data_IF_094711184678
#
_entry.id   IF_094711184678
#
_cell.length_a   1.000
_cell.length_b   1.000
_cell.length_c   1.000
_cell.angle_alpha   90.00
_cell.angle_beta   90.00
_cell.angle_gamma   90.00
#
_symmetry.space_group_name_H-M   'P 1'
#
loop_
_entity.id
_entity.type
_entity.pdbx_description
1 polymer ?
#
# COMPACT_ATOMS: atom_id res chain seq x y z
N UNK A 1 26.36 31.83 16.91
CA UNK A 1 26.76 30.88 16.35
C UNK A 1 25.54 30.14 15.26
N UNK A 2 26.54 29.77 14.30
CA UNK A 2 25.29 29.56 12.65
C UNK A 2 25.92 28.42 12.42
N UNK A 3 25.89 27.16 13.41
CA UNK A 3 25.45 26.20 12.80
C UNK A 3 23.99 25.29 13.17
N UNK A 4 23.79 24.95 12.32
CA UNK A 4 22.68 24.06 11.83
C UNK A 4 23.18 22.49 11.76
N UNK A 5 21.77 21.87 12.40
CA UNK A 5 22.56 20.34 12.59
C UNK A 5 21.13 19.51 12.16
N UNK A 6 22.01 18.82 11.07
CA UNK A 6 21.35 17.93 10.02
C UNK A 6 20.28 17.16 10.50
N UNK A 7 20.57 16.75 11.80
CA UNK A 7 19.53 15.46 12.41
C UNK A 7 18.11 16.21 13.11
N UNK A 8 18.16 17.05 13.54
CA UNK A 8 17.20 18.14 14.18
C UNK A 8 16.57 18.54 12.80
N UNK A 9 17.11 19.05 11.94
CA UNK A 9 16.24 19.76 10.53
C UNK A 9 15.42 18.45 10.50
N UNK A 10 15.99 16.98 10.61
CA UNK A 10 15.33 16.02 9.62
C UNK A 10 14.25 15.37 11.59
N UNK A 11 14.47 15.61 12.08
CA UNK A 11 13.06 15.74 13.29
C UNK A 11 12.12 16.67 13.28
N UNK A 12 12.68 18.03 12.79
CA UNK A 12 11.71 19.01 12.08
C UNK A 12 10.53 18.44 11.39
N UNK A 13 10.80 17.84 10.11
CA UNK A 13 10.09 17.52 9.22
C UNK A 13 9.09 16.57 9.92
N UNK A 14 9.69 15.23 10.96
CA UNK A 14 8.42 14.62 11.39
C UNK A 14 7.48 15.78 12.12
N UNK A 15 8.11 16.91 13.08
CA UNK A 15 7.02 17.54 13.91
C UNK A 15 6.26 18.25 13.00
N UNK A 16 6.28 18.83 11.68
CA UNK A 16 5.54 19.35 11.12
C UNK A 16 3.90 18.79 10.25
N UNK A 17 4.79 17.29 10.48
CA UNK A 17 3.49 16.18 9.72
C UNK A 17 2.40 15.93 10.88
N UNK A 18 0.86 16.43 10.31
CA UNK A 18 0.09 15.71 11.19
C UNK A 18 0.05 14.44 12.19
N UNK A 19 0.01 15.06 13.25
CA UNK A 19 0.48 13.95 14.33
C UNK A 19 -0.41 12.34 14.42
N UNK A 20 -2.28 12.82 13.69
CA UNK A 20 -2.77 12.01 13.65
C UNK A 20 -2.58 10.97 12.50
N UNK A 21 -1.66 11.26 11.40
CA UNK A 21 -2.08 10.95 10.32
C UNK A 21 -0.75 9.81 9.99
N UNK A 22 -0.48 8.46 11.69
CA UNK A 22 0.14 7.56 11.22
C UNK A 22 -0.63 6.44 11.54
N UNK A 23 0.15 5.02 11.17
CA UNK A 23 -0.13 3.91 11.47
C UNK A 23 -1.28 3.57 12.22
N UNK A 24 -0.69 3.54 13.80
CA UNK A 24 -1.24 3.31 15.17
C UNK A 24 -2.31 4.46 15.10
N UNK A 25 -2.89 5.23 14.26
CA UNK A 25 -4.31 6.10 14.39
C UNK A 25 -4.98 5.88 13.67
N UNK A 26 -4.68 5.43 12.52
CA UNK A 26 -5.39 5.03 11.44
C UNK A 26 -6.13 4.16 10.73
N UNK A 27 -7.50 3.66 9.90
CA UNK A 27 -7.76 2.79 10.01
C UNK A 27 -8.48 2.84 8.05
N UNK A 28 -8.56 1.55 8.38
CA UNK A 28 -9.11 1.07 6.56
C UNK A 28 -8.72 1.75 5.52
N UNK A 29 -9.41 2.64 5.46
CA UNK A 29 -8.85 3.22 3.44
C UNK A 29 -8.07 4.65 4.27
N UNK A 30 -8.33 5.15 5.06
CA UNK A 30 -7.29 6.45 5.95
C UNK A 30 -5.82 6.11 5.36
N UNK A 31 -4.88 7.38 4.80
CA UNK A 31 -3.65 7.61 4.46
C UNK A 31 -3.25 7.54 5.47
N UNK A 32 -2.00 7.63 5.39
CA UNK A 32 -1.06 8.18 6.78
C UNK A 32 0.64 8.57 6.28
N UNK A 33 1.75 8.82 7.16
CA UNK A 33 2.72 8.73 6.99
C UNK A 33 3.72 8.17 8.21
N UNK A 34 4.21 6.98 7.33
CA UNK A 34 5.02 6.18 8.18
C UNK A 34 6.17 6.26 8.07
N UNK A 35 7.10 6.83 9.07
CA UNK A 35 8.79 7.25 9.50
C UNK A 35 8.83 5.51 9.52
N UNK A 36 10.25 4.93 8.43
CA UNK A 36 10.81 3.83 8.54
C UNK A 36 12.31 3.60 9.10
N UNK A 37 12.61 5.22 8.83
CA UNK A 37 14.43 5.38 9.20
C UNK A 37 14.73 6.48 8.89
N UNK A 38 15.27 6.91 10.49
CA UNK A 38 15.88 7.91 10.71
C UNK A 38 17.61 8.21 10.62
N UNK A 39 18.46 8.06 10.33
CA UNK A 39 19.69 8.37 10.50
C UNK A 39 20.34 9.22 10.07
N UNK A 40 21.30 9.85 10.76
CA UNK A 40 22.98 10.58 10.28
C UNK A 40 23.17 11.03 11.69
N UNK A 41 23.84 12.40 11.29
CA UNK A 41 24.43 13.13 12.34
C UNK A 41 24.42 14.53 12.51
N UNK A 42 25.31 15.62 12.79
CA UNK A 42 25.23 16.84 12.39
C UNK A 42 25.14 17.76 11.63
N UNK A 43 26.28 16.91 10.32
CA UNK A 43 26.63 17.40 9.28
C UNK A 43 25.57 17.03 7.79
N UNK A 44 24.86 15.69 8.13
CA UNK A 44 24.16 14.75 7.26
C UNK A 44 23.41 13.99 7.94
N UNK A 45 21.99 14.11 7.39
CA UNK A 45 20.72 13.45 8.43
C UNK A 45 20.00 12.83 6.94
N UNK A 46 19.26 11.83 7.17
CA UNK A 46 18.01 11.50 6.32
C UNK A 46 17.44 10.47 6.98
N UNK A 47 15.62 11.36 6.51
CA UNK A 47 14.73 10.35 6.86
C UNK A 47 13.90 10.01 5.99
N UNK A 48 13.41 8.62 6.16
CA UNK A 48 12.45 8.22 5.16
C UNK A 48 10.94 7.51 5.76
N UNK A 49 10.19 8.44 4.72
CA UNK A 49 8.78 8.00 5.10
C UNK A 49 8.18 6.86 4.15
N UNK A 50 7.07 6.04 4.33
CA UNK A 50 6.10 5.36 3.67
C UNK A 50 4.74 6.63 3.78
N UNK A 51 4.16 6.80 2.57
CA UNK A 51 3.61 7.52 2.32
C UNK A 51 2.20 6.62 1.87
N UNK A 52 0.81 6.52 2.56
CA UNK A 52 -0.07 5.95 1.41
C UNK A 52 -1.55 6.81 1.92
N UNK A 53 -2.43 6.59 0.56
CA UNK A 53 -3.53 6.77 1.02
C UNK A 53 -4.14 5.65 -0.31
N UNK A 54 -5.41 5.59 -0.18
CA UNK A 54 -6.06 4.50 -0.98
C UNK A 54 -7.26 5.65 -2.34
N UNK A 55 -6.67 6.95 -2.15
CA UNK A 55 -7.40 8.12 -2.37
C UNK A 55 -6.42 8.96 -3.40
N UNK A 56 -6.66 8.60 -4.69
CA UNK A 56 -5.67 9.56 -5.33
C UNK A 56 -5.23 10.79 -5.09
N UNK A 57 -6.01 12.19 -4.59
CA UNK A 57 -5.70 13.63 -4.96
C UNK A 57 -5.53 13.15 -3.63
N UNK A 58 -5.93 12.70 -2.56
CA UNK A 58 -5.27 12.44 -0.69
C UNK A 58 -3.81 12.61 -0.85
N UNK A 59 -3.63 10.81 -2.08
CA UNK A 59 -1.92 10.96 -1.81
C UNK A 59 -1.66 11.88 -2.25
N UNK A 60 -1.94 12.64 -3.97
CA UNK A 60 -1.06 13.83 -4.13
C UNK A 60 -1.18 14.97 -3.06
N UNK A 61 -1.79 15.00 -2.26
CA UNK A 61 -1.73 16.58 -1.39
C UNK A 61 -0.40 15.58 0.32
N UNK A 62 -0.82 14.63 0.26
CA UNK A 62 0.33 14.21 1.29
C UNK A 62 1.69 14.24 0.93
N UNK A 63 2.07 14.08 -1.28
CA UNK A 63 3.26 14.42 -1.37
C UNK A 63 3.64 15.83 -1.55
N UNK A 64 2.68 16.66 -1.83
CA UNK A 64 2.82 18.10 -1.87
C UNK A 64 2.87 18.63 -0.47
N UNK A 65 2.41 18.41 0.46
CA UNK A 65 3.11 18.46 1.90
C UNK A 65 4.19 18.52 2.49
N UNK A 66 4.25 17.17 2.14
CA UNK A 66 5.97 16.74 2.16
C UNK A 66 6.93 18.15 1.38
N UNK A 67 6.73 18.18 0.43
CA UNK A 67 7.14 19.69 -0.69
C UNK A 67 7.44 21.03 -0.03
N UNK A 68 5.89 20.91 0.70
CA UNK A 68 5.98 22.26 1.03
C UNK A 68 6.71 22.96 2.51
N UNK A 69 6.69 21.55 3.59
CA UNK A 69 7.58 21.41 4.50
C UNK A 69 8.95 21.37 4.21
N UNK A 70 9.56 20.71 3.12
CA UNK A 70 11.16 20.74 2.62
C UNK A 70 11.37 22.59 2.55
N UNK A 71 10.29 22.93 1.60
CA UNK A 71 10.82 24.31 0.93
C UNK A 71 10.40 25.08 2.28
N UNK A 72 9.85 25.24 3.05
CA UNK A 72 9.98 25.93 4.61
C UNK A 72 10.62 25.88 5.18
N UNK A 73 11.52 23.97 5.56
CA UNK A 73 12.94 24.36 6.36
C UNK A 73 14.08 24.50 5.66
N UNK A 74 14.07 24.44 4.28
CA UNK A 74 14.97 25.45 3.29
C UNK A 74 15.21 26.68 3.45
N UNK A 75 13.86 27.53 3.32
CA UNK A 75 14.05 28.66 3.90
C UNK A 75 14.25 28.88 5.04
N UNK A 76 13.93 28.86 6.51
CA UNK A 76 14.03 28.83 7.69
C UNK A 76 15.95 28.17 7.85
N UNK A 77 16.44 27.58 7.01
CA UNK A 77 17.99 26.96 7.28
C UNK A 77 18.52 27.20 5.93
N UNK A 78 18.72 28.62 5.91
CA UNK A 78 19.49 28.69 4.34
C UNK A 78 20.80 28.32 4.06
N UNK A 79 21.61 27.74 5.32
CA UNK A 79 23.12 27.40 4.90
C UNK A 79 22.78 25.78 5.03
N UNK A 80 21.72 25.13 5.07
CA UNK A 80 21.78 23.91 4.90
C UNK A 80 21.14 23.17 3.33
N UNK A 81 21.09 21.95 2.93
CA UNK A 81 20.89 21.56 1.79
C UNK A 81 19.52 20.82 1.88
N UNK A 82 18.54 21.13 2.08
CA UNK A 82 17.43 19.91 2.06
C UNK A 82 16.95 19.11 0.70
N UNK A 83 16.59 17.94 1.05
CA UNK A 83 16.23 17.36 -0.76
C UNK A 83 15.08 15.82 -0.45
N UNK A 84 14.00 16.74 -1.38
CA UNK A 84 12.82 15.79 -1.05
C UNK A 84 13.13 14.55 -2.45
N UNK A 85 12.91 13.64 -2.27
CA UNK A 85 13.55 12.66 -3.27
C UNK A 85 11.50 11.10 -2.58
N UNK A 86 11.07 11.68 -4.16
CA UNK A 86 9.70 10.66 -3.84
C UNK A 86 9.84 9.66 -4.73
N UNK A 87 9.53 8.13 -4.85
CA UNK A 87 9.90 7.17 -5.45
C UNK A 87 8.19 6.70 -5.52
N UNK A 88 8.02 5.92 -6.04
CA UNK A 88 6.39 5.04 -6.23
C UNK A 88 6.80 3.70 -6.36
N UNK A 89 6.36 2.91 -5.29
CA UNK A 89 6.75 1.62 -5.27
C UNK A 89 5.32 0.72 -5.67
N UNK A 90 4.38 1.43 -5.00
CA UNK A 90 3.18 0.62 -5.76
C UNK A 90 1.93 1.84 -5.43
N UNK A 91 0.98 1.57 -6.68
CA UNK A 91 0.08 2.16 -6.97
C UNK A 91 -1.47 1.19 -6.75
N UNK A 92 -2.80 1.91 -6.27
CA UNK A 92 -4.37 0.96 -6.14
C UNK A 92 -4.15 0.66 -7.86
N UNK A 93 -4.30 -0.70 -7.82
CA UNK A 93 -5.07 -1.33 -8.52
C UNK A 93 -6.08 -1.76 -9.12
N UNK A 94 -7.26 -0.82 -8.49
CA UNK A 94 -8.56 -0.64 -8.90
C UNK A 94 -8.53 -0.34 -10.39
N UNK A 95 -8.22 0.88 -11.10
CA UNK A 95 -8.34 1.30 -12.51
C UNK A 95 -7.84 -0.20 -13.22
N UNK A 96 -7.34 -1.26 -12.83
CA UNK A 96 -6.51 -2.05 -13.59
C UNK A 96 -7.18 -3.43 -14.01
N UNK A 97 -8.30 -3.54 -12.77
CA UNK A 97 -8.69 -4.61 -12.27
C UNK A 97 -10.05 -4.31 -13.17
N UNK A 98 -11.10 -2.87 -12.63
CA UNK A 98 -11.94 -2.50 -13.00
C UNK A 98 -12.59 -2.94 -14.61
N UNK A 99 -11.98 -2.90 -15.11
CA UNK A 99 -12.15 -3.95 -16.79
C UNK A 99 -12.27 -5.55 -16.80
N UNK A 100 -11.94 -5.88 -15.77
CA UNK A 100 -11.81 -7.40 -15.38
C UNK A 100 -12.39 -7.82 -14.29
N UNK A 101 -13.50 -7.51 -14.03
CA UNK A 101 -14.12 -7.74 -12.92
C UNK A 101 -14.69 -9.34 -12.94
N UNK A 102 -14.70 -9.64 -13.99
CA UNK A 102 -15.05 -11.25 -13.84
C UNK A 102 -14.35 -11.75 -12.48
N UNK A 103 -12.69 -11.51 -12.53
CA UNK A 103 -11.74 -12.06 -12.13
C UNK A 103 -12.79 -12.33 -10.64
N UNK A 104 -12.76 -11.22 -9.97
CA UNK A 104 -13.42 -10.71 -8.45
C UNK A 104 -14.97 -12.05 -8.22
N UNK A 105 -15.32 -11.45 -9.04
CA UNK A 105 -16.75 -12.58 -9.35
C UNK A 105 -16.76 -13.90 -9.58
N UNK A 106 -15.71 -14.31 -10.12
CA UNK A 106 -15.28 -15.54 -10.32
C UNK A 106 -14.34 -15.97 -9.09
N UNK A 107 -13.99 -15.36 -8.02
CA UNK A 107 -13.02 -15.71 -7.00
C UNK A 107 -14.39 -15.76 -5.64
N UNK A 108 -15.34 -14.89 -5.72
CA UNK A 108 -16.23 -14.69 -5.03
C UNK A 108 -17.07 -15.78 -5.06
N UNK A 109 -17.18 -16.28 -6.36
CA UNK A 109 -18.10 -17.48 -6.30
C UNK A 109 -17.22 -19.05 -6.01
N UNK A 110 -16.15 -18.99 -6.30
CA UNK A 110 -15.25 -20.15 -5.95
C UNK A 110 -15.33 -20.02 -4.33
N UNK A 111 -15.08 -19.02 -3.76
CA UNK A 111 -14.79 -18.81 -2.22
C UNK A 111 -16.38 -19.59 -1.50
N UNK A 112 -17.49 -19.07 -2.08
CA UNK A 112 -18.83 -19.68 -1.58
C UNK A 112 -19.17 -21.16 -1.95
N UNK A 113 -18.54 -21.37 -3.23
CA UNK A 113 -18.84 -23.33 -3.09
C UNK A 113 -17.54 -23.58 -2.40
N UNK A 114 -16.65 -23.18 -1.56
CA UNK A 114 -16.03 -24.21 -0.89
C UNK A 114 -16.29 -23.23 0.37
N UNK A 115 -17.84 -23.07 0.78
CA UNK A 115 -18.15 -22.62 2.05
C UNK A 115 -17.85 -21.50 2.97
N UNK A 116 -16.55 -20.91 1.99
CA UNK A 116 -15.95 -19.31 2.20
C UNK A 116 -17.46 -18.36 1.88
N UNK A 117 -17.54 -17.47 3.29
CA UNK A 117 -18.60 -16.26 2.63
C UNK A 117 -17.09 -15.04 2.35
N UNK A 118 -16.93 -14.22 1.35
CA UNK A 118 -15.46 -13.67 0.98
C UNK A 118 -16.63 -12.11 0.67
N UNK A 119 -15.67 -11.29 1.18
CA UNK A 119 -15.84 -10.00 1.56
C UNK A 119 -14.36 -9.56 0.67
N UNK A 120 -14.59 -7.90 0.61
CA UNK A 120 -13.49 -7.34 -0.11
C UNK A 120 -12.91 -6.17 1.24
N UNK A 121 -11.93 -6.37 1.63
CA UNK A 121 -10.87 -5.45 2.63
C UNK A 121 -9.64 -4.45 1.75
N UNK A 122 -9.77 -3.35 2.20
CA UNK A 122 -8.73 -2.68 1.95
C UNK A 122 -7.04 -3.30 2.66
N UNK A 123 -6.20 -3.49 1.28
CA UNK A 123 -4.87 -3.50 1.73
C UNK A 123 -4.01 -2.50 2.28
N UNK A 124 -3.65 -2.11 3.23
CA UNK A 124 -2.72 -1.01 3.63
C UNK A 124 -1.36 -0.99 3.20
N UNK A 125 -0.84 -2.39 2.70
CA UNK A 125 0.19 -2.67 2.06
C UNK A 125 0.31 -2.58 0.43
N UNK A 126 1.86 -2.70 -0.11
CA UNK A 126 2.18 -2.57 -1.36
C UNK A 126 1.59 -4.46 -1.54
N UNK A 127 1.11 -4.96 -3.00
CA UNK A 127 1.42 -5.94 -3.06
C UNK A 127 2.52 -6.54 -4.57
N UNK A 128 2.45 -7.90 -4.83
CA UNK A 128 3.14 -7.74 -5.84
C UNK A 128 2.14 -7.77 -7.20
N UNK A 129 0.45 -8.45 -6.62
CA UNK A 129 -0.66 -8.68 -7.62
C UNK A 129 -0.90 -6.97 -8.26
N UNK A 130 -0.65 -5.61 -7.33
CA UNK A 130 -0.61 -4.43 -7.76
C UNK A 130 0.25 -4.19 -9.07
N UNK A 131 1.87 -4.48 -8.85
CA UNK A 131 2.53 -4.10 -9.64
C UNK A 131 2.44 -5.00 -11.02
N UNK A 132 2.19 -6.35 -10.64
CA UNK A 132 1.79 -7.15 -11.84
C UNK A 132 0.34 -6.32 -13.00
N UNK A 133 -0.80 -5.93 -12.07
CA UNK A 133 -1.31 -5.22 -12.68
C UNK A 133 -1.28 -4.28 -13.79
N UNK A 134 -0.33 -3.25 -12.95
CA UNK A 134 0.10 -2.09 -13.98
C UNK A 134 1.47 -2.58 -14.83
N UNK A 135 1.78 -3.76 -15.26
CA UNK A 135 2.40 -4.64 -16.09
C UNK A 135 1.51 -5.31 -17.11
N UNK A 136 0.44 -5.54 -17.07
CA UNK A 136 -0.55 -5.50 -18.22
C UNK A 136 -1.43 -7.31 -17.74
N UNK A 137 -1.04 -7.46 -16.51
CA UNK A 137 -1.25 -8.43 -16.11
C UNK A 137 -2.65 -8.19 -14.74
N UNK A 138 -3.67 -8.07 -14.84
CA UNK A 138 -4.83 -7.92 -13.99
C UNK A 138 -4.93 -9.12 -13.08
N UNK A 139 -4.25 -9.15 -11.63
CA UNK A 139 -3.52 -9.85 -11.16
C UNK A 139 -4.34 -9.34 -9.62
N UNK A 140 -5.97 -9.32 -9.22
CA UNK A 140 -6.28 -9.27 -7.74
C UNK A 140 -5.57 -10.10 -6.54
N UNK A 141 -5.67 -9.56 -5.52
CA UNK A 141 -5.12 -10.52 -4.38
C UNK A 141 -6.76 -11.38 -3.81
N UNK A 142 -6.03 -12.44 -3.34
CA UNK A 142 -6.64 -13.72 -2.91
C UNK A 142 -6.45 -13.94 -1.31
N UNK A 143 -7.39 -13.63 -0.57
CA UNK A 143 -7.39 -14.01 1.22
C UNK A 143 -6.37 -15.29 1.20
N UNK A 144 -5.75 -15.53 2.27
CA UNK A 144 -5.12 -16.57 2.16
C UNK A 144 -5.62 -17.85 3.67
N UNK A 145 -6.27 -16.71 4.29
CA UNK A 145 -6.87 -17.02 5.82
C UNK A 145 -5.54 -17.21 7.12
N UNK A 146 -4.46 -16.28 6.71
CA UNK A 146 -3.57 -16.50 7.59
C UNK A 146 -3.90 -15.01 8.49
N UNK A 147 -3.35 -15.13 9.89
CA UNK A 147 -3.25 -13.77 11.08
C UNK A 147 -1.91 -13.35 11.01
N UNK A 148 -2.02 -12.11 11.85
CA UNK A 148 -0.93 -11.80 12.31
C UNK A 148 0.15 -11.21 11.35
N UNK A 149 0.29 -10.76 10.10
CA UNK A 149 0.96 -10.96 9.18
C UNK A 149 2.35 -9.83 9.39
N UNK A 150 3.14 -10.13 9.00
CA UNK A 150 4.46 -9.71 8.91
C UNK A 150 4.73 -9.36 10.81
N UNK A 151 4.34 -10.23 11.47
CA UNK A 151 4.54 -10.13 12.78
C UNK A 151 5.33 -11.24 13.38
N UNK A 152 6.01 -11.63 14.89
CA UNK A 152 6.39 -12.71 15.48
C UNK A 152 5.54 -14.09 15.48
N UNK A 153 4.24 -13.58 15.45
CA UNK A 153 3.11 -14.71 15.70
C UNK A 153 2.21 -14.64 14.82
N UNK A 154 2.83 -14.60 13.40
CA UNK A 154 2.35 -14.29 12.02
C UNK A 154 1.61 -16.20 11.55
N UNK A 155 0.77 -16.98 11.73
CA UNK A 155 0.25 -17.63 11.63
C UNK A 155 -1.31 -18.36 10.63
N UNK A 156 -1.45 -19.49 10.17
CA UNK A 156 -2.16 -19.71 9.60
C UNK A 156 -2.70 -21.58 10.22
N UNK A 157 -3.91 -21.61 10.03
CA UNK A 157 -4.61 -22.84 10.63
C UNK A 157 -4.88 -23.75 9.49
N UNK A 158 -4.96 -25.12 9.57
CA UNK A 158 -4.91 -26.30 8.73
C UNK A 158 -6.17 -26.36 8.17
N UNK A 159 -7.11 -25.61 9.04
CA UNK A 159 -8.58 -25.86 8.21
C UNK A 159 -8.64 -24.76 7.29
N UNK A 160 -7.76 -23.62 7.27
CA UNK A 160 -7.87 -22.14 6.39
C UNK A 160 -6.98 -22.68 5.16
N UNK A 161 -6.34 -23.52 5.24
CA UNK A 161 -5.54 -23.88 4.11
C UNK A 161 -6.00 -24.87 3.29
N UNK A 162 -6.88 -25.89 3.82
CA UNK A 162 -7.43 -26.94 3.04
C UNK A 162 -8.93 -25.84 3.11
N UNK A 163 -9.27 -24.73 3.31
CA UNK A 163 -10.69 -24.58 2.75
C UNK A 163 -10.33 -23.12 1.23
N UNK A 164 -8.62 -22.73 1.64
CA UNK A 164 -8.55 -22.23 0.37
C UNK A 164 -7.77 -23.09 -1.03
N UNK A 165 -7.37 -24.47 -0.57
CA UNK A 165 -7.01 -25.13 -1.80
C UNK A 165 -8.30 -25.59 -2.43
N UNK A 166 -9.37 -25.44 -1.60
CA UNK A 166 -10.75 -25.86 -2.55
C UNK A 166 -11.28 -24.68 -2.84
N UNK A 167 -10.97 -23.42 -2.68
CA UNK A 167 -11.40 -22.23 -3.56
C UNK A 167 -10.77 -22.16 -4.81
N UNK A 168 -9.14 -23.09 -4.42
CA UNK A 168 -8.45 -22.52 -5.82
C UNK A 168 -9.24 -23.57 -6.66
N UNK A 169 -9.37 -24.59 -6.73
CA UNK A 169 -9.64 -25.98 -7.28
C UNK A 169 -11.02 -25.30 -7.66
N UNK A 170 -12.31 -25.02 -7.18
CA UNK A 170 -13.46 -24.69 -7.80
C UNK A 170 -13.10 -23.38 -8.84
N UNK A 171 -11.71 -22.43 -8.52
CA UNK A 171 -11.74 -21.12 -8.68
C UNK A 171 -11.01 -21.40 -10.41
N UNK A 172 -10.20 -22.60 -10.38
CA UNK A 172 -9.81 -23.04 -12.09
C UNK A 172 -10.96 -23.67 -12.35
N UNK A 173 -11.67 -24.53 -11.99
CA UNK A 173 -12.32 -25.15 -12.89
C UNK A 173 -13.61 -24.28 -13.44
N UNK A 174 -13.75 -23.23 -12.85
CA UNK A 174 -14.47 -21.83 -13.35
C UNK A 174 -14.07 -21.42 -14.50
N UNK A 175 -12.74 -21.29 -14.38
CA UNK A 175 -11.79 -20.58 -15.40
C UNK A 175 -11.65 -21.67 -17.11
N UNK A 176 -11.87 -23.12 -16.54
CA UNK A 176 -11.39 -24.33 -17.53
C UNK A 176 -12.52 -24.30 -18.31
N UNK A 177 -13.93 -23.65 -17.64
CA UNK A 177 -15.16 -23.56 -18.96
C UNK A 177 -15.39 -22.62 -18.90
N UNK A 178 -14.62 -21.05 -19.11
CA UNK A 178 -14.88 -19.68 -19.37
C UNK A 178 -15.03 -19.77 -20.81
N UNK A 179 -15.80 -19.76 -21.18
CA UNK A 179 -15.86 -19.02 -22.62
C UNK A 179 -16.10 -18.16 -22.42
N UNK A 180 -15.14 -16.80 -23.33
CA UNK A 180 -14.61 -15.72 -23.73
C UNK A 180 -16.04 -15.45 -24.34
N UNK A 181 -17.19 -14.88 -23.92
CA UNK A 181 -17.78 -13.79 -24.52
C UNK A 181 -17.84 -12.70 -25.42
N UNK A 182 -17.06 -13.20 -27.01
CA UNK A 182 -16.32 -12.71 -27.91
C UNK A 182 -17.03 -11.29 -28.32
N UNK A 183 -16.65 -10.61 -27.87
CA UNK A 183 -16.99 -9.29 -28.70
C UNK A 183 -16.95 -9.69 -30.07
N UNK A 184 -17.65 -10.28 -30.92
CA UNK A 184 -18.23 -10.09 -31.93
C UNK A 184 -18.43 -8.57 -32.92
N UNK A 185 -17.13 -8.38 -33.75
CA UNK A 185 -17.02 -7.09 -34.42
C UNK A 185 -18.40 -6.81 -35.20
#
# INVERSE_FOLDING_TARGET
>A
GVMENALLIAMEVNALLPAQDVPAKTEGYQGFFHVTALSGTDEKASVEYIVRDHDAEKFAGRCALLQQICDRLQADHPTARIRLKLSESYRNMAEQIAPCMHLIENARAAARAAGIEPYTEAIRGGTDGARLSFMGLPCPNLGTGGHNFHGPYECITVEAMDAVVEMLVHLVGLYAHFEEKGEKA
#
